data_IF_567725999588
#
_entry.id   IF_567725999588
#
_cell.length_a   1.000
_cell.length_b   1.000
_cell.length_c   1.000
_cell.angle_alpha   90.00
_cell.angle_beta   90.00
_cell.angle_gamma   90.00
#
_symmetry.space_group_name_H-M   'P 1'
#
loop_
_entity.id
_entity.type
_entity.pdbx_description
1 polymer ?
#
# COMPACT_ATOMS: atom_id res chain seq x y z
N UNK A 1 3.66 4.96 -12.65
CA UNK A 1 3.27 3.54 -12.20
C UNK A 1 2.24 4.67 -10.34
N UNK A 2 1.33 4.36 -10.63
CA UNK A 2 0.26 4.86 -9.95
C UNK A 2 0.40 3.94 -8.69
N UNK A 3 0.27 4.73 -7.42
CA UNK A 3 0.09 4.07 -5.77
C UNK A 3 -1.00 5.03 -4.51
N UNK A 4 -1.98 4.03 -4.55
CA UNK A 4 -2.81 4.43 -3.87
C UNK A 4 -2.90 3.72 -2.54
N UNK A 5 -2.61 4.51 -1.07
CA UNK A 5 -2.66 3.59 0.04
C UNK A 5 -3.80 4.28 0.87
N UNK A 6 -4.76 3.25 1.17
CA UNK A 6 -5.89 3.43 2.03
C UNK A 6 -5.50 3.17 3.76
N UNK A 7 -5.57 4.03 3.92
CA UNK A 7 -5.38 4.19 6.03
C UNK A 7 -6.72 4.39 6.85
N UNK A 8 -6.19 4.41 7.85
CA UNK A 8 -6.83 5.06 8.93
C UNK A 8 -6.05 5.71 10.34
N UNK A 9 -6.16 6.99 11.17
CA UNK A 9 -5.60 7.29 11.40
C UNK A 9 -4.76 6.88 12.39
N UNK A 10 -5.62 5.70 12.90
CA UNK A 10 -5.27 5.08 13.90
C UNK A 10 -4.31 3.38 13.54
N UNK A 11 -3.95 3.50 12.69
CA UNK A 11 -3.52 2.08 12.13
C UNK A 11 -1.78 2.05 12.12
N UNK A 12 -1.34 1.17 13.15
CA UNK A 12 0.25 1.19 13.16
C UNK A 12 0.72 0.43 11.91
N UNK A 13 0.00 -0.53 11.38
CA UNK A 13 0.72 -0.77 9.85
C UNK A 13 0.76 -0.19 8.99
N UNK A 14 -0.59 0.60 8.67
CA UNK A 14 0.19 1.69 7.59
C UNK A 14 0.78 2.94 7.76
N UNK A 15 1.59 2.82 8.96
CA UNK A 15 2.36 3.97 9.72
C UNK A 15 3.88 3.42 8.53
N UNK A 16 3.74 1.92 8.73
CA UNK A 16 5.04 1.07 8.20
C UNK A 16 5.53 1.29 6.51
N UNK A 17 4.12 0.94 6.18
CA UNK A 17 3.92 1.25 4.81
C UNK A 17 4.28 2.54 4.18
N UNK A 18 3.81 3.78 4.80
CA UNK A 18 3.97 5.00 4.68
C UNK A 18 6.15 5.17 4.70
N UNK A 19 6.52 4.56 5.88
CA UNK A 19 8.10 5.23 6.18
C UNK A 19 9.02 4.04 5.07
N UNK A 20 8.14 3.37 4.52
CA UNK A 20 8.53 2.07 3.42
C UNK A 20 8.51 3.07 2.32
N UNK A 21 7.54 3.95 2.02
CA UNK A 21 7.53 4.45 1.06
C UNK A 21 8.30 5.93 0.78
N UNK A 22 8.66 6.20 1.77
CA UNK A 22 9.40 7.46 2.18
C UNK A 22 11.26 7.29 2.22
N UNK A 23 11.51 6.06 2.88
CA UNK A 23 12.29 5.07 2.21
C UNK A 23 13.01 5.19 0.88
N UNK A 24 12.27 4.72 0.38
CA UNK A 24 12.02 4.27 -1.17
C UNK A 24 11.67 5.53 -2.48
N UNK A 25 11.80 6.20 -1.55
CA UNK A 25 11.20 7.67 -2.11
C UNK A 25 10.47 7.89 -3.28
N UNK A 26 9.28 7.08 -3.06
CA UNK A 26 7.84 7.26 -4.39
C UNK A 26 7.28 7.86 -3.67
N UNK A 27 6.30 8.05 -4.72
CA UNK A 27 4.76 9.29 -4.06
C UNK A 27 3.79 8.11 -4.55
N UNK A 28 2.82 8.74 -3.37
CA UNK A 28 1.42 7.79 -3.06
C UNK A 28 0.48 9.14 -2.73
N UNK A 29 -0.08 8.71 -3.02
CA UNK A 29 -1.74 9.50 -2.90
C UNK A 29 -2.31 8.76 -1.23
N UNK A 30 -2.17 9.48 -0.36
CA UNK A 30 -2.96 8.52 0.97
C UNK A 30 -4.53 8.49 1.09
N UNK A 31 -5.04 7.70 1.22
CA UNK A 31 -6.95 8.02 1.55
C UNK A 31 -7.73 7.47 2.84
N UNK A 32 -7.34 8.30 3.42
CA UNK A 32 -8.38 7.90 4.80
C UNK A 32 -9.25 7.79 4.96
N UNK A 33 -9.80 6.31 5.38
CA UNK A 33 -11.31 5.71 4.85
C UNK A 33 -11.86 5.59 5.58
N UNK A 34 -11.24 6.00 6.72
CA UNK A 34 -12.00 6.46 8.26
C UNK A 34 -13.53 7.56 8.28
N UNK A 35 -12.35 8.50 6.94
CA UNK A 35 -13.26 9.51 7.22
C UNK A 35 -14.06 9.69 5.74
N UNK A 36 -13.94 9.23 4.63
CA UNK A 36 -14.22 8.94 3.18
C UNK A 36 -14.54 7.68 3.32
N UNK A 37 -16.02 7.63 2.92
CA UNK A 37 -16.95 6.40 3.05
C UNK A 37 -17.20 5.22 1.32
N UNK A 38 -17.01 6.68 0.71
CA UNK A 38 -16.95 6.07 -0.63
C UNK A 38 -15.90 5.82 -1.07
N UNK A 39 -14.71 5.74 -0.52
CA UNK A 39 -12.98 5.46 -0.48
C UNK A 39 -12.85 4.08 0.42
N UNK A 40 -13.60 3.93 1.53
CA UNK A 40 -13.85 2.78 1.88
C UNK A 40 -14.53 1.35 1.09
N UNK A 41 -15.63 1.78 1.07
CA UNK A 41 -16.12 1.06 -0.38
C UNK A 41 -15.51 0.63 -1.24
N UNK A 42 -14.69 1.66 -2.12
CA UNK A 42 -13.98 0.96 -3.32
C UNK A 42 -12.50 0.18 -2.83
N UNK A 43 -12.18 0.43 -1.29
CA UNK A 43 -11.30 -0.62 -0.41
C UNK A 43 -11.98 -1.94 -0.55
N UNK A 44 -12.90 -2.13 0.04
CA UNK A 44 -13.70 -3.47 0.06
C UNK A 44 -13.62 -3.97 -1.02
N UNK A 45 -13.98 -3.51 -2.15
CA UNK A 45 -14.39 -3.68 -3.26
C UNK A 45 -12.95 -4.52 -4.28
N UNK A 46 -12.14 -3.51 -4.11
CA UNK A 46 -10.60 -4.05 -4.96
C UNK A 46 -10.02 -5.27 -3.75
N UNK A 47 -9.95 -5.27 -2.69
CA UNK A 47 -9.09 -5.95 -1.96
C UNK A 47 -10.28 -7.40 -1.55
N UNK A 48 -11.08 -6.71 -1.06
CA UNK A 48 -12.16 -8.07 -0.51
C UNK A 48 -12.73 -8.14 1.00
N UNK A 49 -11.48 -7.17 1.61
CA UNK A 49 -11.74 -6.84 3.38
C UNK A 49 -11.85 -5.55 3.49
N UNK A 50 -12.28 -5.21 4.47
CA UNK A 50 -12.57 -3.94 5.10
C UNK A 50 -10.93 -3.49 6.01
N UNK A 51 -10.05 -4.52 5.86
CA UNK A 51 -8.97 -4.34 7.23
C UNK A 51 -8.00 -2.98 6.43
N UNK A 52 -6.91 -1.80 6.75
CA UNK A 52 -6.06 -1.43 6.65
C UNK A 52 -4.72 -1.96 7.09
N UNK A 53 -3.34 -1.48 6.31
CA UNK A 53 -3.60 -0.79 4.89
C UNK A 53 -4.00 -1.94 3.69
N UNK A 54 -4.53 -0.99 2.82
CA UNK A 54 -4.53 -1.45 1.53
C UNK A 54 -3.65 -1.01 0.35
N UNK A 55 -2.99 -1.59 -0.27
CA UNK A 55 -2.17 -0.46 -0.93
C UNK A 55 -2.66 -1.25 -2.89
N UNK A 56 -2.74 -0.16 -3.40
CA UNK A 56 -2.95 -0.21 -4.79
C UNK A 56 -1.58 0.35 -5.74
N UNK A 57 -0.88 -0.83 -6.17
CA UNK A 57 -0.06 -0.47 -7.13
C UNK A 57 -0.42 -0.84 -8.85
N UNK A 58 -0.93 0.20 -9.76
CA UNK A 58 -1.54 0.22 -10.47
C UNK A 58 -2.13 -0.62 -10.41
N UNK A 59 -2.99 -2.08 -10.98
CA UNK A 59 -3.81 -2.87 -10.47
C UNK A 59 -3.92 -3.83 -10.45
N UNK A 60 -2.62 -3.76 -9.35
CA UNK A 60 -1.81 -4.48 -8.11
C UNK A 60 -2.45 -4.43 -6.78
N UNK A 61 -3.03 -5.16 -6.11
CA UNK A 61 -3.67 -4.78 -4.82
C UNK A 61 -3.28 -5.64 -3.69
N UNK A 62 -2.38 -5.26 -2.86
CA UNK A 62 -1.87 -5.23 -1.68
C UNK A 62 -2.55 -5.49 -0.28
N UNK A 63 -2.99 -6.21 0.42
CA UNK A 63 -3.11 -6.31 1.82
C UNK A 63 -2.33 -6.50 2.98
N UNK A 64 -2.73 -5.40 3.58
CA UNK A 64 -1.92 -5.08 4.83
C UNK A 64 -0.22 -4.96 5.18
N UNK A 65 0.53 -4.99 5.81
CA UNK A 65 1.95 -4.91 5.93
C UNK A 65 2.74 -6.18 5.12
N UNK A 66 3.11 -6.24 4.06
CA UNK A 66 3.99 -7.34 3.38
C UNK A 66 5.04 -6.71 2.81
N UNK A 67 6.42 -6.11 3.07
CA UNK A 67 7.35 -5.86 2.37
C UNK A 67 7.95 -6.63 1.63
N UNK A 68 7.80 -7.66 1.31
CA UNK A 68 8.14 -8.81 -0.04
C UNK A 68 7.43 -8.70 -1.00
N UNK A 69 6.18 -8.20 -0.71
CA UNK A 69 4.69 -8.48 -1.64
C UNK A 69 5.35 -6.98 -2.15
N UNK A 70 5.20 -5.80 -1.50
CA UNK A 70 5.51 -4.64 -2.10
C UNK A 70 6.94 -4.72 -2.71
N UNK A 71 8.13 -5.12 -2.84
CA UNK A 71 9.15 -4.76 -3.02
C UNK A 71 8.93 -5.71 -4.63
N UNK A 72 8.00 -6.18 -4.40
CA UNK A 72 7.84 -7.72 -5.81
C UNK A 72 7.20 -6.37 -7.07
N UNK A 73 6.05 -5.78 -6.51
CA UNK A 73 5.28 -4.91 -7.37
C UNK A 73 5.70 -3.49 -7.54
N UNK A 74 6.53 -3.63 -6.60
CA UNK A 74 7.63 -2.34 -7.37
C UNK A 74 9.16 -2.62 -8.26
N UNK A 75 9.15 -3.82 -8.61
CA UNK A 75 10.19 -4.12 -8.72
C UNK A 75 11.53 -4.05 -8.10
N UNK A 76 11.71 -4.03 -6.93
CA UNK A 76 12.94 -3.83 -5.74
C UNK A 76 13.27 -4.41 -6.06
N UNK A 77 12.33 -5.87 -5.42
CA UNK A 77 13.06 -7.08 -5.31
C UNK A 77 13.86 -7.62 -6.22
N UNK A 78 14.04 -6.95 -7.71
CA UNK A 78 14.41 -7.92 -8.95
C UNK A 78 15.76 -6.83 -8.60
N UNK A 79 15.86 -5.91 -7.89
CA UNK A 79 17.54 -5.25 -7.79
C UNK A 79 18.52 -5.96 -6.97
N UNK A 80 17.36 -7.08 -6.10
CA UNK A 80 18.22 -7.74 -5.11
C UNK A 80 18.73 -8.83 -5.71
N UNK A 81 17.94 -9.33 -6.27
CA UNK A 81 18.32 -10.54 -7.09
C UNK A 81 19.92 -10.14 -8.02
N UNK A 82 20.09 -9.44 -8.45
CA UNK A 82 20.97 -8.99 -9.45
C UNK A 82 22.46 -8.86 -8.42
N UNK A 83 22.25 -8.42 -6.83
CA UNK A 83 23.16 -7.99 -6.40
C UNK A 83 23.51 -9.67 -5.52
N UNK A 84 22.90 -10.32 -5.87
CA UNK A 84 23.17 -11.85 -5.55
C UNK A 84 23.91 -12.80 -6.44
#
# INVERSE_FOLDING_TARGET
MTITLYTTPTCPYCKLVKEFFQEHRLNYTEVDVASNTSAAQQMVKKSGQMGVPVIEIDEKVIVGWNKAALEEALGLQGKMAHAA
#
